data_IF_582265346002
#
_entry.id   IF_582265346002
#
_cell.length_a   1.000
_cell.length_b   1.000
_cell.length_c   1.000
_cell.angle_alpha   90.00
_cell.angle_beta   90.00
_cell.angle_gamma   90.00
#
_symmetry.space_group_name_H-M   'P 1'
#
loop_
_entity.id
_entity.type
_entity.pdbx_description
1 polymer ?
#
# COMPACT_ATOMS: atom_id res chain seq x y z
N UNK A 1 -10.81 13.89 22.44
CA UNK A 1 -11.22 13.30 20.84
C UNK A 1 -9.99 13.77 20.55
N UNK A 2 -9.73 15.40 20.04
CA UNK A 2 -9.00 15.57 18.73
C UNK A 2 -7.41 15.32 19.21
N UNK A 3 -6.70 15.84 20.25
CA UNK A 3 -5.90 14.71 20.81
C UNK A 3 -5.31 13.81 20.42
N UNK A 4 -6.30 12.85 20.48
CA UNK A 4 -5.87 11.30 20.76
C UNK A 4 -5.89 11.20 18.50
N UNK A 5 -6.32 11.86 17.58
CA UNK A 5 -6.61 11.77 16.63
C UNK A 5 -5.09 12.63 16.43
N UNK A 6 -4.82 13.31 16.60
CA UNK A 6 -3.81 14.26 16.42
C UNK A 6 -2.53 13.80 16.72
N UNK A 7 -2.06 13.06 17.77
CA UNK A 7 -0.86 12.18 18.29
C UNK A 7 -1.44 10.69 17.27
N UNK A 8 -2.47 10.32 16.63
CA UNK A 8 -2.57 9.11 15.40
C UNK A 8 -1.81 9.60 14.13
N UNK A 9 -2.37 10.91 14.09
CA UNK A 9 -1.89 11.79 12.72
C UNK A 9 0.01 11.94 12.63
N UNK A 10 0.29 12.32 13.78
CA UNK A 10 1.61 12.22 14.45
C UNK A 10 2.28 10.87 13.90
N UNK A 11 1.95 9.86 14.22
CA UNK A 11 2.37 8.69 14.54
C UNK A 11 2.49 8.11 12.99
N UNK A 12 1.44 8.41 12.25
CA UNK A 12 1.57 7.85 10.74
C UNK A 12 2.74 8.52 10.12
N UNK A 13 2.84 9.94 10.66
CA UNK A 13 3.56 10.82 10.33
C UNK A 13 4.88 10.52 9.99
N UNK A 14 5.65 10.24 11.27
CA UNK A 14 6.60 9.47 11.51
C UNK A 14 6.65 8.53 11.04
N UNK A 15 6.21 7.16 11.22
CA UNK A 15 6.14 6.03 10.23
C UNK A 15 6.64 6.50 9.20
N UNK A 16 5.59 6.70 8.45
CA UNK A 16 5.85 6.68 6.75
C UNK A 16 6.98 7.32 6.52
N UNK A 17 7.11 8.77 6.78
CA UNK A 17 8.46 9.30 6.78
C UNK A 17 9.89 8.89 6.94
N UNK A 18 9.80 7.83 8.14
CA UNK A 18 11.01 7.19 8.68
C UNK A 18 11.50 5.92 7.20
N UNK A 19 10.44 5.95 6.25
CA UNK A 19 11.48 5.06 5.28
C UNK A 19 11.28 5.56 4.09
N UNK A 20 11.41 7.12 3.64
CA UNK A 20 11.98 7.66 2.64
C UNK A 20 12.61 7.64 2.02
N UNK A 21 13.86 6.96 2.32
CA UNK A 21 15.47 6.86 2.13
C UNK A 21 15.11 5.49 1.01
N UNK A 22 14.10 4.53 1.51
CA UNK A 22 14.48 3.25 1.02
C UNK A 22 12.89 3.23 -0.09
N UNK A 23 12.47 4.08 -0.65
CA UNK A 23 11.42 3.55 -1.09
C UNK A 23 12.36 4.12 -2.49
N UNK A 24 13.37 4.67 -3.33
CA UNK A 24 13.87 4.93 -4.40
C UNK A 24 14.96 4.18 -4.40
N UNK A 25 15.44 3.01 -5.38
CA UNK A 25 16.17 2.33 -5.61
C UNK A 25 17.88 3.21 -6.98
N UNK A 26 18.72 2.63 -6.54
CA UNK A 26 19.86 3.42 -7.36
C UNK A 26 19.63 3.64 -8.81
N UNK A 27 18.80 3.02 -9.25
CA UNK A 27 18.66 3.31 -10.59
C UNK A 27 16.98 4.54 -10.58
N UNK A 28 17.00 4.95 -10.02
CA UNK A 28 15.68 5.65 -9.77
C UNK A 28 14.47 5.25 -9.60
N UNK A 29 13.78 3.90 -9.80
CA UNK A 29 13.10 2.98 -9.63
C UNK A 29 12.02 3.09 -8.24
N UNK A 30 11.10 3.40 -8.20
CA UNK A 30 10.13 3.23 -7.33
C UNK A 30 10.12 1.14 -6.23
N UNK A 31 10.62 1.72 -5.47
CA UNK A 31 10.75 0.03 -4.30
C UNK A 31 9.55 -0.23 -3.84
N UNK A 32 8.57 -1.00 -3.62
CA UNK A 32 7.86 -1.90 -3.40
C UNK A 32 7.97 -2.15 -1.74
N UNK A 33 7.14 -1.99 -0.58
CA UNK A 33 6.94 -1.99 0.88
C UNK A 33 8.20 -3.45 1.10
N UNK A 34 7.70 -4.12 0.31
CA UNK A 34 7.87 -5.73 0.72
C UNK A 34 9.65 -5.90 0.26
N UNK A 35 10.14 -5.15 -0.65
CA UNK A 35 11.53 -4.88 -1.32
C UNK A 35 12.25 -4.02 -0.59
N UNK A 36 11.50 -2.92 0.63
CA UNK A 36 12.47 -2.27 1.06
C UNK A 36 14.04 -2.34 1.73
N UNK A 37 15.21 -2.07 1.57
CA UNK A 37 15.88 -2.22 2.69
C UNK A 37 15.92 -1.58 3.93
N UNK A 38 15.35 -2.32 5.13
CA UNK A 38 14.74 -1.75 5.92
C UNK A 38 16.12 -1.25 6.66
N UNK A 39 17.88 -1.36 6.44
CA UNK A 39 18.81 -0.92 7.24
C UNK A 39 18.93 0.74 6.74
N UNK A 40 18.09 0.99 5.55
CA UNK A 40 17.49 2.44 5.31
C UNK A 40 16.86 3.37 6.22
N UNK A 41 15.56 2.34 7.16
CA UNK A 41 14.50 3.12 8.12
C UNK A 41 15.53 4.17 8.70
N UNK A 42 14.76 4.67 9.51
CA UNK A 42 14.98 5.52 10.31
C UNK A 42 14.40 5.26 11.33
N UNK A 43 15.34 4.20 12.51
CA UNK A 43 14.32 3.34 13.50
C UNK A 43 14.14 4.30 14.92
N UNK A 44 14.50 5.42 14.49
CA UNK A 44 14.61 6.64 16.00
C UNK A 44 12.97 7.19 15.21
N UNK A 45 12.79 7.91 13.99
CA UNK A 45 11.29 7.62 14.06
C UNK A 45 10.36 6.99 13.91
N UNK A 46 10.57 5.23 13.78
CA UNK A 46 9.78 4.45 13.79
C UNK A 46 9.43 4.35 15.45
N UNK A 47 9.94 4.64 16.05
CA UNK A 47 10.29 3.47 17.76
C UNK A 47 9.12 5.32 18.28
N UNK A 48 9.65 6.79 17.64
CA UNK A 48 9.01 7.52 17.96
C UNK A 48 7.12 7.49 17.73
N UNK A 49 7.22 7.03 16.84
CA UNK A 49 5.48 7.01 15.66
C UNK A 49 4.72 5.92 16.52
N UNK A 50 5.53 4.85 16.91
CA UNK A 50 5.07 3.54 17.31
C UNK A 50 4.76 4.13 19.07
N UNK A 51 5.43 4.68 20.31
CA UNK A 51 4.74 5.14 21.42
C UNK A 51 4.14 6.33 21.05
N UNK A 52 4.35 7.36 19.75
CA UNK A 52 2.84 8.09 19.66
C UNK A 52 1.35 7.51 19.71
N UNK A 53 1.31 6.56 18.82
CA UNK A 53 0.75 5.53 18.52
C UNK A 53 -0.04 5.09 20.24
N UNK A 54 0.61 4.63 20.96
CA UNK A 54 0.54 3.72 22.09
C UNK A 54 -0.27 4.90 23.05
N UNK A 55 0.17 6.16 22.47
CA UNK A 55 -0.57 7.05 23.74
C UNK A 55 -1.89 7.34 22.87
N UNK A 56 -2.03 7.29 21.87
CA UNK A 56 -3.49 7.95 21.04
C UNK A 56 -4.30 6.00 21.30
N UNK A 57 -3.90 5.16 21.43
CA UNK A 57 -4.63 3.74 21.40
C UNK A 57 -5.47 4.21 23.47
N UNK A 58 -4.25 4.68 24.33
CA UNK A 58 -4.34 4.56 25.84
C UNK A 58 -5.85 5.48 26.21
N UNK A 59 -6.37 6.49 24.81
CA UNK A 59 -7.31 7.10 25.06
C UNK A 59 -8.96 6.55 24.90
N UNK A 60 -8.75 5.15 24.03
CA UNK A 60 -10.01 4.20 23.73
C UNK A 60 -10.88 5.44 22.96
N UNK A 61 -10.87 5.58 21.98
CA UNK A 61 -11.35 6.63 21.29
C UNK A 61 -11.00 6.52 19.73
N UNK A 62 -10.87 4.98 19.44
CA UNK A 62 -10.09 5.14 17.73
C UNK A 62 -10.92 5.90 16.83
N UNK A 63 -10.21 6.47 16.06
CA UNK A 63 -10.70 7.39 14.66
C UNK A 63 -10.00 7.12 13.45
N UNK A 64 -9.93 7.30 12.21
CA UNK A 64 -9.36 7.14 11.35
C UNK A 64 -7.83 7.11 11.27
N UNK A 65 -6.80 8.71 11.88
CA UNK A 65 -5.42 8.91 12.20
C UNK A 65 -4.94 7.48 12.63
N UNK A 66 -5.59 7.15 14.10
CA UNK A 66 -5.10 6.03 14.70
C UNK A 66 -5.09 4.35 14.20
N UNK A 67 -6.60 4.50 13.53
CA UNK A 67 -6.44 3.32 12.24
C UNK A 67 -5.04 3.48 11.44
N UNK A 68 -5.15 4.62 10.71
CA UNK A 68 -4.37 4.42 9.34
C UNK A 68 -2.68 4.20 10.46
N UNK A 69 -1.96 4.77 10.89
CA UNK A 69 -1.17 4.54 12.35
C UNK A 69 -1.28 3.05 12.54
N UNK A 70 -1.71 2.58 13.11
CA UNK A 70 -1.50 1.08 13.38
C UNK A 70 -1.68 0.25 11.89
N UNK A 71 -1.79 0.61 11.20
CA UNK A 71 -1.62 -0.25 9.58
C UNK A 71 -0.65 0.44 9.71
N UNK A 72 0.16 1.76 9.39
CA UNK A 72 1.31 1.28 8.96
C UNK A 72 2.07 0.74 9.73
N UNK A 73 2.07 0.31 11.65
CA UNK A 73 3.17 -0.09 12.44
C UNK A 73 3.01 -1.32 12.24
N UNK A 74 2.34 -1.90 11.39
CA UNK A 74 2.16 -3.32 11.15
C UNK A 74 2.80 -3.26 9.77
N UNK A 75 3.27 -2.64 9.58
CA UNK A 75 4.23 -2.63 8.47
C UNK A 75 5.60 -2.85 8.45
N UNK A 76 6.11 -1.89 9.89
CA UNK A 76 7.52 -2.21 10.72
C UNK A 76 7.84 -2.89 11.56
N UNK A 77 6.78 -3.67 11.58
CA UNK A 77 7.39 -4.95 12.79
C UNK A 77 8.62 -5.87 12.21
N UNK A 78 9.40 -6.29 13.01
CA UNK A 78 10.61 -7.33 12.80
C UNK A 78 10.30 -8.62 12.07
N UNK A 79 9.04 -9.09 11.79
CA UNK A 79 8.56 -10.63 11.31
C UNK A 79 8.14 -9.95 9.62
N UNK A 80 7.86 -8.62 9.83
CA UNK A 80 7.66 -7.97 8.03
C UNK A 80 5.67 -7.99 8.34
N UNK A 81 5.02 -7.38 7.12
CA UNK A 81 3.88 -6.77 7.55
C UNK A 81 2.90 -7.78 7.80
N UNK A 82 2.08 -7.68 8.85
CA UNK A 82 0.99 -8.23 9.74
C UNK A 82 -0.36 -8.48 8.73
N UNK A 83 -0.24 -8.73 7.87
CA UNK A 83 -1.59 -8.55 7.04
C UNK A 83 -2.85 -8.91 7.51
N UNK A 84 -2.99 -10.40 8.00
CA UNK A 84 -3.96 -10.51 9.11
C UNK A 84 -4.98 -9.53 9.61
N UNK A 85 -3.84 -8.52 10.53
CA UNK A 85 -4.36 -7.55 11.18
C UNK A 85 -4.57 -6.42 10.21
N UNK A 86 -3.65 -6.23 9.90
CA UNK A 86 -4.13 -4.91 8.68
C UNK A 86 -5.46 -5.11 7.84
N UNK A 87 -5.68 -6.25 7.35
CA UNK A 87 -7.47 -6.36 6.78
C UNK A 87 -8.33 -5.96 7.83
N UNK A 88 -8.24 -6.38 9.60
CA UNK A 88 -9.24 -5.93 10.73
C UNK A 88 -9.36 -4.18 10.37
N UNK A 89 -8.04 -3.84 10.77
CA UNK A 89 -7.93 -2.45 10.75
C UNK A 89 -8.34 -1.73 9.23
N UNK A 90 -8.53 -2.52 8.31
CA UNK A 90 -8.96 -1.55 7.14
C UNK A 90 -10.58 -2.16 7.39
N UNK A 91 -10.57 -2.94 7.50
CA UNK A 91 -12.61 -3.41 7.84
C UNK A 91 -12.95 -2.15 9.22
N UNK A 92 -12.01 -1.91 9.72
CA UNK A 92 -12.21 -0.90 10.58
C UNK A 92 -12.57 0.83 10.30
N UNK A 93 -11.65 0.86 9.37
CA UNK A 93 -11.27 1.89 8.80
C UNK A 93 -12.49 2.46 7.71
N UNK A 94 -12.97 1.48 7.44
CA UNK A 94 -14.02 1.89 5.76
C UNK A 94 -15.80 1.69 6.85
N UNK A 95 -15.55 1.72 8.59
CA UNK A 95 -17.03 2.05 9.12
C UNK A 95 -16.42 4.08 9.16
N UNK A 96 -15.41 4.16 9.14
CA UNK A 96 -15.03 5.57 9.03
C UNK A 96 -15.05 6.52 8.10
N UNK A 97 -14.21 6.06 7.18
CA UNK A 97 -14.08 6.31 5.67
C UNK A 97 -14.42 4.89 4.39
N UNK A 98 -15.61 5.01 4.30
CA UNK A 98 -16.04 3.97 2.86
C UNK A 98 -15.80 4.44 1.88
N UNK A 99 -14.51 5.09 1.40
CA UNK A 99 -14.09 5.55 0.24
C UNK A 99 -13.77 4.54 -0.63
N UNK A 100 -14.01 4.77 -2.12
CA UNK A 100 -12.80 4.23 -2.62
C UNK A 100 -11.84 3.59 -2.82
N UNK A 101 -10.65 4.64 -2.36
CA UNK A 101 -9.29 4.60 -2.18
C UNK A 101 -9.65 3.03 -1.05
N UNK A 102 -9.80 3.93 0.21
CA UNK A 102 -9.43 2.68 1.53
C UNK A 102 -10.30 1.37 0.57
N UNK A 103 -11.50 0.94 0.11
CA UNK A 103 -11.71 -0.29 -0.27
C UNK A 103 -10.61 -0.74 -0.96
N UNK A 104 -9.96 0.08 -2.17
CA UNK A 104 -8.84 -0.89 -2.80
C UNK A 104 -7.59 -0.73 -1.98
N UNK A 105 -7.41 -0.16 -0.84
CA UNK A 105 -6.25 -0.56 -0.22
C UNK A 105 -6.72 -1.92 0.94
N UNK A 106 -7.73 -2.42 1.03
CA UNK A 106 -8.85 -3.10 1.55
C UNK A 106 -8.60 -4.26 1.06
N UNK A 107 -8.30 -4.28 -0.45
CA UNK A 107 -8.94 -5.23 -1.42
C UNK A 107 -7.15 -5.68 -1.71
N UNK A 108 -6.46 -4.64 -1.75
CA UNK A 108 -4.67 -5.18 -1.69
C UNK A 108 -4.54 -5.93 -0.26
N UNK A 109 -4.64 -5.65 0.81
CA UNK A 109 -4.08 -6.27 2.14
C UNK A 109 -5.10 -7.70 2.20
N UNK A 110 -6.51 -8.37 1.25
CA UNK A 110 -6.90 -9.08 1.36
C UNK A 110 -5.91 -10.08 0.45
N UNK A 111 -5.65 -9.89 -1.07
CA UNK A 111 -4.88 -10.35 -1.42
C UNK A 111 -3.73 -11.15 -0.73
N UNK A 112 -2.82 -10.05 0.06
CA UNK A 112 -1.51 -9.56 0.66
C UNK A 112 -1.58 -11.34 2.32
N UNK A 113 -3.12 -10.52 2.61
CA UNK A 113 -3.29 -12.00 3.35
C UNK A 113 -3.75 -13.76 2.35
N UNK A 114 -3.66 -13.97 1.47
CA UNK A 114 -3.60 -15.27 0.58
C UNK A 114 -4.87 -15.48 0.10
N UNK A 115 -5.80 -14.48 0.59
CA UNK A 115 -7.51 -14.59 -0.54
C UNK A 115 -7.36 -13.04 -1.75
N UNK A 116 -6.36 -13.69 -2.46
CA UNK A 116 -6.22 -13.14 -4.08
C UNK A 116 -7.61 -13.19 -4.79
N UNK A 117 -8.08 -14.03 -4.68
CA UNK A 117 -9.18 -14.01 -5.88
C UNK A 117 -10.45 -12.97 -5.03
N UNK A 118 -10.62 -12.77 -3.92
CA UNK A 118 -11.61 -11.86 -3.13
C UNK A 118 -10.71 -10.40 -3.11
N UNK A 119 -9.62 -10.40 -3.48
CA UNK A 119 -9.19 -9.00 -3.88
C UNK A 119 -9.14 -8.62 -5.04
N UNK A 120 -9.44 -9.25 -5.78
CA UNK A 120 -9.47 -9.36 -7.55
C UNK A 120 -11.15 -8.65 -7.66
N UNK A 121 -12.36 -9.32 -7.39
CA UNK A 121 -13.56 -9.21 -7.17
C UNK A 121 -13.86 -8.16 -6.70
N UNK A 122 -13.25 -7.22 -5.80
CA UNK A 122 -13.64 -6.03 -4.81
C UNK A 122 -12.95 -5.06 -6.02
N UNK A 123 -11.58 -5.42 -6.77
CA UNK A 123 -10.93 -4.35 -7.84
C UNK A 123 -12.15 -4.25 -8.97
N UNK A 124 -12.59 -5.45 -9.13
CA UNK A 124 -13.35 -5.14 -10.53
C UNK A 124 -14.92 -4.73 -10.32
N UNK A 125 -15.08 -4.73 -8.93
CA UNK A 125 -16.42 -3.87 -8.41
C UNK A 125 -15.71 -1.96 -8.66
N UNK A 126 -14.48 -1.94 -8.21
CA UNK A 126 -14.23 0.13 -8.08
C UNK A 126 -13.25 0.12 -9.28
N UNK A 127 -14.07 -0.73 -10.09
CA UNK A 127 -13.50 -0.12 -11.62
C UNK A 127 -14.16 1.22 -12.40
N UNK A 128 -14.85 1.33 -12.03
CA UNK A 128 -16.28 2.32 -12.50
C UNK A 128 -15.56 3.55 -11.68
N UNK A 129 -15.12 3.27 -10.46
CA UNK A 129 -15.04 4.70 -9.30
C UNK A 129 -13.55 4.76 -9.36
N UNK A 130 -12.70 4.28 -10.00
CA UNK A 130 -11.71 4.55 -10.39
C UNK A 130 -10.77 4.82 -11.37
N UNK A 131 -11.23 5.10 -12.55
CA UNK A 131 -11.08 4.81 -13.93
C UNK A 131 -9.58 5.79 -14.15
N UNK A 132 -9.69 6.97 -13.15
CA UNK A 132 -8.21 7.78 -13.31
C UNK A 132 -7.48 8.05 -12.35
N UNK A 133 -7.12 6.91 -11.70
CA UNK A 133 -6.65 6.36 -9.91
C UNK A 133 -5.52 5.74 -10.48
N UNK A 134 -4.29 6.18 -11.15
CA UNK A 134 -3.20 5.20 -10.92
C UNK A 134 -2.66 4.15 -10.30
N UNK A 135 -2.79 4.34 -8.88
CA UNK A 135 -2.35 2.77 -7.84
C UNK A 135 -3.52 2.05 -8.52
N UNK A 136 -4.78 2.22 -8.43
CA UNK A 136 -5.64 1.61 -9.16
C UNK A 136 -5.70 0.46 -9.92
N UNK A 137 -4.80 1.07 -10.75
CA UNK A 137 -4.23 0.31 -11.96
C UNK A 137 -3.22 -0.55 -12.19
N UNK A 138 -2.16 -0.06 -10.91
CA UNK A 138 -1.03 -0.34 -11.22
C UNK A 138 -1.49 -2.18 -9.26
N UNK A 139 -2.36 -2.21 -8.84
CA UNK A 139 -2.72 -3.38 -7.92
C UNK A 139 -3.67 -3.70 -8.68
N UNK A 140 -4.65 -3.59 -9.71
CA UNK A 140 -5.05 -4.77 -10.49
C UNK A 140 -3.83 -5.49 -11.26
N UNK A 141 -2.78 -4.46 -12.11
CA UNK A 141 -1.85 -4.99 -12.39
C UNK A 141 -0.79 -6.52 -11.92
N UNK A 142 -0.62 -5.68 -10.87
CA UNK A 142 0.43 -6.93 -9.54
C UNK A 142 -0.60 -7.68 -9.39
N UNK A 143 -1.86 -7.58 -9.05
CA UNK A 143 -2.88 -8.94 -8.03
C UNK A 143 -3.24 -9.89 -10.00
N UNK A 144 -3.47 -9.40 -10.70
CA UNK A 144 -3.85 -10.13 -11.94
C UNK A 144 -2.21 -11.10 -12.26
N UNK A 145 -1.10 -10.63 -12.33
CA UNK A 145 0.31 -11.28 -12.66
C UNK A 145 0.33 -12.31 -11.29
N UNK A 146 -0.03 -12.33 -10.58
CA UNK A 146 0.15 -13.05 -9.30
C UNK A 146 -0.72 -14.25 -9.86
N UNK A 147 -2.12 -13.69 -10.25
CA UNK A 147 -3.13 -14.70 -10.36
C UNK A 147 -3.27 -15.55 -11.64
N UNK A 148 -1.90 -15.30 -12.25
CA UNK A 148 -1.33 -15.95 -13.45
C UNK A 148 -2.23 -15.31 -15.20
N UNK A 149 -2.99 -13.88 -14.48
CA UNK A 149 -3.93 -13.54 -15.68
C UNK A 149 -2.76 -12.61 -16.95
N UNK A 150 -1.64 -12.73 -17.15
CA UNK A 150 -0.69 -11.94 -18.24
C UNK A 150 -1.61 -11.45 -18.44
N UNK A 151 -2.65 -10.92 -19.02
CA UNK A 151 -3.05 -10.25 -20.28
C UNK A 151 -3.47 -9.32 -20.06
N UNK A 152 -4.38 -9.62 -18.84
CA UNK A 152 -5.30 -8.64 -17.81
C UNK A 152 -3.82 -7.55 -17.39
N UNK A 153 -3.05 -8.32 -16.63
CA UNK A 153 -2.21 -7.66 -15.97
C UNK A 153 -1.32 -6.55 -16.80
N UNK A 154 -0.92 -6.72 -18.13
CA UNK A 154 0.05 -5.87 -18.98
C UNK A 154 -1.26 -4.85 -19.65
N UNK A 155 -2.43 -4.51 -19.71
CA UNK A 155 -3.04 -4.06 -19.83
C UNK A 155 -3.40 -2.56 -18.80
N UNK A 156 -3.64 -3.69 -17.96
CA UNK A 156 -3.55 -2.93 -16.38
C UNK A 156 -2.23 -1.63 -16.02
N UNK A 157 -0.59 -2.37 -16.47
CA UNK A 157 0.05 -1.51 -16.12
C UNK A 157 0.36 -0.52 -17.72
N UNK A 158 -0.08 -0.69 -18.86
CA UNK A 158 -0.23 0.14 -19.65
C UNK A 158 -1.52 1.34 -19.15
N UNK A 159 -2.17 1.22 -19.13
CA UNK A 159 -3.14 2.28 -17.79
C UNK A 159 -2.39 2.71 -17.04
N UNK A 160 -1.81 2.10 -15.65
CA UNK A 160 -0.95 2.77 -15.11
C UNK A 160 0.16 3.55 -14.99
N UNK A 161 1.00 3.26 -16.21
CA UNK A 161 1.75 4.12 -16.98
C UNK A 161 0.93 5.38 -17.85
N UNK A 162 -0.10 5.39 -18.79
CA UNK A 162 -0.22 6.22 -19.26
C UNK A 162 -0.91 7.79 -18.29
N UNK A 163 -1.31 7.25 -16.49
CA UNK A 163 -2.08 7.97 -15.49
C UNK A 163 -0.92 8.79 -14.54
N UNK A 164 0.56 8.66 -14.75
CA UNK A 164 1.73 9.10 -14.34
C UNK A 164 2.85 9.73 -15.47
N UNK A 165 3.30 10.76 -14.35
CA UNK A 165 4.02 11.74 -15.07
C UNK A 165 5.66 11.58 -13.80
N UNK A 166 5.22 10.67 -12.95
CA UNK A 166 6.66 10.37 -11.88
C UNK A 166 7.54 9.29 -12.54
N UNK A 167 8.91 9.65 -12.69
CA UNK A 167 9.79 9.02 -13.08
C UNK A 167 10.20 7.69 -12.42
N UNK A 168 10.23 7.26 -11.53
CA UNK A 168 10.37 6.64 -10.55
C UNK A 168 9.29 5.61 -10.46
N UNK A 169 7.80 5.81 -10.26
CA UNK A 169 6.61 5.06 -10.90
C UNK A 169 6.58 4.49 -12.27
N UNK A 170 7.06 5.16 -13.10
CA UNK A 170 7.27 5.06 -14.77
C UNK A 170 8.84 3.83 -14.98
N UNK A 171 9.35 3.99 -14.12
CA UNK A 171 10.70 2.90 -14.13
C UNK A 171 10.31 1.75 -13.41
N UNK A 172 9.89 1.67 -12.14
CA UNK A 172 9.15 0.65 -12.05
C UNK A 172 8.22 -0.28 -12.76
N UNK A 173 6.99 0.45 -13.17
CA UNK A 173 5.55 -0.50 -14.33
C UNK A 173 6.06 -0.51 -14.83
N UNK A 174 7.40 -0.19 -15.65
CA UNK A 174 7.77 -0.59 -17.09
C UNK A 174 8.44 -1.95 -17.07
N UNK A 175 9.36 -1.98 -16.05
CA UNK A 175 10.77 -3.09 -15.35
C UNK A 175 9.53 -4.23 -14.98
N UNK A 176 8.15 -4.00 -14.77
CA UNK A 176 6.98 -5.10 -14.48
C UNK A 176 6.21 -5.30 -15.41
N UNK A 177 5.68 -4.78 -16.45
CA UNK A 177 4.98 -4.93 -17.78
C UNK A 177 6.30 -5.68 -19.06
N UNK A 178 7.75 -5.65 -18.72
CA UNK A 178 8.38 -6.02 -19.17
C UNK A 178 8.84 -7.45 -18.92
N UNK A 179 8.63 -7.59 -17.18
CA UNK A 179 8.57 -9.15 -17.00
C UNK A 179 7.28 -9.87 -17.64
N UNK A 180 6.11 -9.09 -17.88
CA UNK A 180 5.04 -10.69 -18.13
C UNK A 180 5.09 -10.78 -19.48
N UNK A 181 5.60 -10.21 -20.58
CA UNK A 181 6.19 -10.39 -22.22
C UNK A 181 7.28 -11.11 -22.21
N UNK A 182 7.22 -12.14 -22.89
CA UNK A 182 8.26 -13.30 -23.03
C UNK A 182 9.23 -12.15 -23.84
N UNK A 183 10.59 -12.11 -24.05
CA UNK A 183 11.17 -11.66 -25.02
C UNK A 183 11.22 -12.23 -26.52
N UNK A 184 10.69 -11.33 -27.31
CA UNK A 184 10.17 -11.81 -28.49
C UNK A 184 11.70 -12.82 -28.81
N UNK A 185 10.52 -13.32 -29.30
CA UNK A 185 11.40 -14.06 -29.95
C UNK A 185 12.16 -14.24 -31.40
N UNK A 186 13.52 -13.94 -31.42
CA UNK A 186 14.75 -13.81 -32.66
C UNK A 186 14.53 -14.56 -33.59
#
# INVERSE_FOLDING_TARGET
RDDAEIEGCLALLLITHARRDARIDATGAAVMLADQDRSLWDHGMIAEGLQRLDIAMQRRTPGPYQIKAAIAACHVGEGGSDWPQIVLLYESLLRHEPTPVVRLAWAVALAESGRLEIGLDILAALSAELPGYQPFHAAVAELSARAGRSDEAAEAYRQALALTSNAADIAYLERRLANLEPPAAS
#
